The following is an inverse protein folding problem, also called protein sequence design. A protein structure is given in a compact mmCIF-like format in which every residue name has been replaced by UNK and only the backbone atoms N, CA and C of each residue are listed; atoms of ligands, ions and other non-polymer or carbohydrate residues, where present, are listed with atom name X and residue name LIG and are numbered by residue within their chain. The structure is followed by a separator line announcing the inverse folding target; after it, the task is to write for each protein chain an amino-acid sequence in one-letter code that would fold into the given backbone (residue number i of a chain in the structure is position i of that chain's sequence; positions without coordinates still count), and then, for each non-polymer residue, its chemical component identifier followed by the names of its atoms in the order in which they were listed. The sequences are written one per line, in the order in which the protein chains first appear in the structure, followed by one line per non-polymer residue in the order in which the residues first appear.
data_IF_325969118882
#
_entry.id   IF_325969118882
#
_cell.length_a   1.000
_cell.length_b   1.000
_cell.length_c   1.000
_cell.angle_alpha   90.00
_cell.angle_beta   90.00
_cell.angle_gamma   90.00
#
_symmetry.space_group_name_H-M   'P 1'
#
loop_
_entity.id
_entity.type
_entity.pdbx_description
1 polymer ?
#
# COMPACT_ATOMS: atom_id res chain seq x y z
N UNK A 1 -54.67 -65.19 1.28
CA UNK A 1 -54.45 -64.28 0.99
C UNK A 1 -54.83 -63.26 1.66
N UNK A 2 -53.93 -62.14 2.03
CA UNK A 2 -54.12 -60.61 1.92
C UNK A 2 -54.62 -59.98 3.38
N UNK A 3 -54.12 -59.51 4.32
CA UNK A 3 -54.76 -58.68 5.48
C UNK A 3 -52.82 -58.18 5.72
N UNK A 4 -52.84 -56.77 4.83
CA UNK A 4 -51.59 -56.37 5.39
C UNK A 4 -51.05 -55.83 6.36
N UNK A 5 -50.68 -55.78 7.26
CA UNK A 5 -49.21 -55.29 8.60
C UNK A 5 -49.64 -53.84 8.66
N UNK A 6 -50.18 -53.10 9.63
CA UNK A 6 -49.56 -51.90 10.51
C UNK A 6 -47.87 -51.65 9.91
N UNK A 7 -47.86 -50.14 9.31
CA UNK A 7 -46.47 -49.46 9.43
C UNK A 7 -46.77 -48.05 8.48
N UNK A 8 -46.93 -47.09 8.73
CA UNK A 8 -46.23 -45.95 9.25
C UNK A 8 -46.74 -44.36 9.28
N UNK A 9 -46.53 -44.18 10.43
CA UNK A 9 -46.00 -42.57 11.15
C UNK A 9 -45.31 -42.39 10.78
N UNK A 10 -44.25 -41.19 10.63
CA UNK A 10 -43.10 -40.77 9.72
C UNK A 10 -43.33 -40.67 8.70
N UNK A 11 -43.37 -39.20 8.20
CA UNK A 11 -42.39 -38.69 7.44
C UNK A 11 -42.55 -36.91 7.58
N UNK A 12 -42.22 -36.67 8.39
CA UNK A 12 -40.77 -36.00 8.46
C UNK A 12 -40.56 -34.42 8.09
N UNK A 13 -40.37 -33.66 8.59
CA UNK A 13 -39.87 -32.28 8.73
C UNK A 13 -39.31 -32.09 7.69
N UNK A 14 -40.15 -30.91 7.01
CA UNK A 14 -40.11 -30.28 5.56
C UNK A 14 -38.59 -28.92 6.16
N UNK A 15 -37.35 -29.63 6.27
CA UNK A 15 -36.70 -29.05 6.33
C UNK A 15 -36.28 -28.27 5.53
N UNK A 16 -36.22 -26.79 5.61
CA UNK A 16 -35.40 -25.68 4.32
C UNK A 16 -33.97 -26.31 4.51
N UNK A 17 -33.88 -26.80 3.41
CA UNK A 17 -32.45 -27.36 2.84
C UNK A 17 -31.48 -25.83 3.28
N UNK A 18 -30.56 -25.83 3.65
CA UNK A 18 -29.57 -24.41 3.68
C UNK A 18 -28.62 -24.65 2.16
N UNK A 19 -29.18 -23.88 1.48
CA UNK A 19 -28.24 -23.72 0.08
C UNK A 19 -26.41 -23.63 0.81
N UNK A 20 -25.79 -24.58 0.59
CA UNK A 20 -24.53 -24.71 0.62
C UNK A 20 -24.02 -24.26 -0.80
N UNK A 21 -23.75 -22.99 -0.64
CA UNK A 21 -23.32 -22.21 -2.03
C UNK A 21 -21.76 -22.56 -1.57
N UNK A 22 -20.82 -23.72 -2.50
CA UNK A 22 -19.84 -23.67 -2.48
C UNK A 22 -18.75 -22.95 -2.64
N UNK A 23 -18.29 -21.73 -2.35
CA UNK A 23 -17.30 -20.94 -2.52
C UNK A 23 -16.51 -21.53 -3.45
N UNK A 24 -16.03 -21.81 -4.61
CA UNK A 24 -15.17 -22.27 -5.39
C UNK A 24 -13.74 -21.28 -5.00
N UNK A 25 -13.27 -21.08 -3.75
CA UNK A 25 -11.82 -20.39 -4.20
C UNK A 25 -10.91 -20.86 -5.14
N UNK A 26 -10.56 -20.18 -6.01
CA UNK A 26 -9.68 -20.75 -7.20
C UNK A 26 -8.30 -21.27 -6.06
N UNK A 27 -7.72 -21.69 -6.68
CA UNK A 27 -6.57 -22.59 -6.15
C UNK A 27 -5.75 -21.28 -6.07
N UNK A 28 -5.25 -20.55 -5.04
CA UNK A 28 -4.38 -19.67 -4.66
C UNK A 28 -3.22 -19.51 -5.56
N UNK A 29 -3.65 -18.97 -6.63
CA UNK A 29 -2.56 -19.24 -7.56
C UNK A 29 -0.59 -18.65 -6.63
N UNK A 30 0.49 -19.07 -6.17
CA UNK A 30 1.27 -18.88 -5.44
C UNK A 30 1.73 -17.59 -6.59
N UNK A 31 1.46 -16.22 -6.45
CA UNK A 31 1.87 -15.11 -6.73
C UNK A 31 2.89 -14.86 -6.17
N UNK A 32 2.86 -15.43 -4.80
CA UNK A 32 4.25 -15.08 -3.82
C UNK A 32 5.46 -15.12 -4.48
N UNK A 33 6.33 -15.15 -5.69
CA UNK A 33 7.04 -15.05 -6.52
C UNK A 33 7.35 -13.38 -7.22
N UNK A 34 6.60 -12.41 -6.91
CA UNK A 34 6.99 -10.96 -7.17
C UNK A 34 7.28 -10.43 -5.79
N UNK A 35 8.57 -9.70 -6.03
CA UNK A 35 9.07 -8.90 -4.99
C UNK A 35 7.91 -8.18 -4.31
N UNK A 36 7.54 -8.26 -2.43
CA UNK A 36 7.15 -8.11 -1.61
C UNK A 36 6.45 -5.99 -1.84
N UNK A 37 7.64 -5.51 -2.57
CA UNK A 37 7.35 -3.82 -3.00
C UNK A 37 6.84 -3.57 -3.70
N UNK A 38 7.13 -4.46 -5.38
CA UNK A 38 6.46 -4.45 -6.53
C UNK A 38 4.83 -4.58 -6.33
N UNK A 39 4.29 -5.26 -5.48
CA UNK A 39 3.05 -5.04 -4.74
C UNK A 39 2.30 -4.15 -4.47
N UNK A 40 3.32 -3.44 -3.50
CA UNK A 40 2.91 -2.66 -2.65
C UNK A 40 2.48 -0.93 -3.51
N UNK A 41 3.10 -0.54 -4.30
CA UNK A 41 2.87 0.14 -5.67
C UNK A 41 1.45 -0.01 -5.85
N UNK A 42 0.64 -0.94 -5.92
CA UNK A 42 -0.50 -1.18 -6.61
C UNK A 42 -1.53 -1.92 -5.60
N UNK A 43 -1.05 -1.56 -4.48
CA UNK A 43 -2.06 -1.66 -3.12
C UNK A 43 -2.51 -0.74 -2.44
N UNK A 44 -3.79 -0.05 -2.30
CA UNK A 44 -4.01 0.81 -1.65
C UNK A 44 -4.10 0.55 -0.24
N UNK A 45 -3.88 -0.27 0.65
CA UNK A 45 -3.98 -0.30 2.11
C UNK A 45 -2.34 -0.19 1.78
N UNK A 46 -0.89 -0.67 1.14
CA UNK A 46 -0.17 -0.56 1.82
C UNK A 46 0.68 1.11 1.44
N UNK A 47 -0.38 1.73 0.69
CA UNK A 47 -0.10 3.34 0.33
C UNK A 47 -0.69 3.87 1.66
N UNK A 48 -1.92 3.18 2.06
CA UNK A 48 -2.56 3.87 2.92
C UNK A 48 -1.81 3.99 4.55
N UNK A 49 -1.15 2.44 4.64
CA UNK A 49 -0.12 2.43 5.85
C UNK A 49 1.01 3.34 5.28
N UNK A 50 1.71 3.18 4.23
CA UNK A 50 2.77 4.30 3.99
C UNK A 50 2.91 5.90 4.15
N UNK A 51 1.21 6.19 4.48
CA UNK A 51 0.93 7.35 4.61
C UNK A 51 1.33 7.89 6.05
N UNK A 52 0.41 7.10 6.80
CA UNK A 52 0.57 6.68 8.16
C UNK A 52 1.92 6.86 8.97
N UNK A 53 2.70 5.50 8.16
CA UNK A 53 4.25 5.92 8.55
C UNK A 53 4.53 7.21 8.75
N UNK A 54 4.59 8.03 7.20
CA UNK A 54 4.99 9.05 6.86
C UNK A 54 4.70 9.90 7.71
N UNK A 55 3.73 9.57 8.23
CA UNK A 55 3.54 11.53 9.13
C UNK A 55 3.92 10.53 10.80
N UNK A 56 3.71 9.51 10.78
CA UNK A 56 4.25 8.99 12.49
C UNK A 56 5.83 8.93 12.71
N UNK A 57 6.41 8.80 11.71
CA UNK A 57 7.95 9.11 11.56
C UNK A 57 8.51 10.92 11.40
N UNK A 58 7.37 11.48 11.42
CA UNK A 58 7.93 12.65 11.40
C UNK A 58 8.76 13.07 9.84
N UNK A 59 8.29 12.60 8.57
CA UNK A 59 9.09 12.74 7.60
C UNK A 59 8.38 14.00 7.19
N UNK A 60 7.16 14.06 7.25
CA UNK A 60 6.97 15.77 7.18
C UNK A 60 7.64 16.95 7.91
N UNK A 61 7.66 16.76 8.84
CA UNK A 61 8.74 17.75 9.53
C UNK A 61 10.43 18.19 8.39
N UNK A 62 10.42 17.75 7.48
CA UNK A 62 11.58 17.76 6.70
C UNK A 62 11.08 18.06 4.98
N UNK A 63 10.39 17.05 5.06
CA UNK A 63 10.08 16.44 2.98
C UNK A 63 8.32 17.12 3.02
N UNK A 64 7.88 18.05 4.11
CA UNK A 64 6.36 18.75 4.24
C UNK A 64 5.28 17.47 3.85
N UNK A 65 4.47 17.20 3.03
CA UNK A 65 3.84 16.11 2.24
C UNK A 65 3.73 16.01 0.71
N UNK A 66 5.45 16.05 0.46
CA UNK A 66 6.24 15.45 -0.41
C UNK A 66 6.83 16.90 -1.74
N UNK A 67 6.51 18.28 -1.14
CA UNK A 67 6.47 19.06 -1.38
C UNK A 67 7.88 19.85 -1.33
N UNK A 68 8.52 19.70 -0.40
CA UNK A 68 9.74 20.16 0.05
C UNK A 68 9.85 20.58 1.33
N UNK A 69 11.10 21.45 1.34
CA UNK A 69 11.32 22.52 2.82
C UNK A 69 12.76 22.33 3.32
N UNK A 70 13.13 21.72 4.75
CA UNK A 70 14.39 21.40 5.19
C UNK A 70 14.65 19.98 4.45
N UNK A 71 13.82 19.16 3.81
CA UNK A 71 14.68 18.12 2.69
C UNK A 71 14.14 18.43 1.69
N UNK A 72 14.59 17.63 0.29
CA UNK A 72 14.33 17.87 -1.10
C UNK A 72 12.78 17.31 -1.38
N UNK A 73 12.55 18.16 -2.31
CA UNK A 73 11.00 17.48 -2.76
C UNK A 73 10.88 16.09 -2.97
N UNK A 74 10.20 15.13 -2.64
CA UNK A 74 9.54 14.17 -2.90
C UNK A 74 8.90 13.65 -4.11
N UNK A 75 7.88 14.86 -4.30
CA UNK A 75 6.88 14.49 -5.69
C UNK A 75 7.45 14.89 -7.06
N UNK A 76 8.64 15.38 -6.92
CA UNK A 76 9.22 15.90 -8.19
C UNK A 76 9.93 14.96 -8.88
N UNK A 77 10.45 15.53 -10.32
CA UNK A 77 11.65 14.53 -10.81
C UNK A 77 12.73 14.58 -10.96
N UNK A 78 13.65 15.50 -9.69
CA UNK A 78 15.10 15.91 -9.47
C UNK A 78 15.27 14.82 -8.53
N UNK A 79 15.71 13.96 -8.17
CA UNK A 79 16.21 12.90 -7.47
C UNK A 79 17.79 12.53 -7.18
N UNK A 80 17.95 13.04 -6.66
CA UNK A 80 19.58 13.35 -5.59
C UNK A 80 20.38 11.54 -5.89
N UNK A 81 19.75 10.64 -5.00
CA UNK A 81 20.26 9.39 -5.02
C UNK A 81 19.05 8.34 -5.46
N UNK A 82 18.60 8.69 -6.73
CA UNK A 82 17.73 8.24 -8.01
C UNK A 82 16.67 7.54 -7.09
N UNK A 83 15.35 7.21 -7.91
CA UNK A 83 13.69 7.10 -7.53
C UNK A 83 13.52 5.64 -7.57
N UNK A 84 14.63 4.49 -8.00
CA UNK A 84 14.25 3.36 -7.89
C UNK A 84 13.75 2.93 -6.48
N UNK A 85 12.69 2.15 -6.72
CA UNK A 85 12.58 1.24 -4.78
C UNK A 85 13.50 0.91 -3.73
N UNK A 86 14.70 0.69 -4.64
CA UNK A 86 15.72 -0.19 -3.48
C UNK A 86 16.53 1.08 -3.30
N UNK A 87 16.57 2.04 -4.12
CA UNK A 87 17.35 3.04 -3.87
C UNK A 87 16.89 4.45 -3.23
N UNK A 88 15.92 4.26 -2.73
CA UNK A 88 14.66 4.57 -2.01
C UNK A 88 14.78 3.91 -0.39
N UNK A 89 14.47 3.20 -0.63
CA UNK A 89 14.19 1.95 0.82
C UNK A 89 16.21 1.93 1.01
N UNK A 90 16.80 2.26 0.26
CA UNK A 90 18.33 2.86 0.93
C UNK A 90 18.78 3.72 1.84
N UNK A 91 18.03 5.10 1.10
CA UNK A 91 17.84 6.01 1.87
C UNK A 91 17.32 6.45 3.22
N UNK A 92 15.72 5.36 2.75
CA UNK A 92 15.20 5.52 4.17
C UNK A 92 16.05 5.08 5.26
N UNK A 93 16.47 3.77 4.85
CA UNK A 93 17.01 2.88 6.21
C UNK A 93 18.41 2.82 6.45
N UNK A 94 19.54 3.66 5.81
CA UNK A 94 20.63 4.29 6.20
C UNK A 94 21.04 5.64 6.20
N UNK A 95 19.96 6.44 5.87
CA UNK A 95 19.98 7.67 6.11
C UNK A 95 20.42 8.66 5.26
N UNK A 96 20.61 9.73 4.85
CA UNK A 96 21.45 10.55 4.13
C UNK A 96 22.17 11.67 4.99
N UNK A 97 23.68 12.07 3.77
CA UNK A 97 24.08 13.31 4.69
C UNK A 97 23.36 14.48 4.73
N UNK A 98 23.62 15.38 5.72
CA UNK A 98 23.12 16.74 6.03
C UNK A 98 21.45 16.20 6.32
N UNK A 99 21.27 15.58 7.58
CA UNK A 99 19.99 16.05 8.46
C UNK A 99 19.33 15.09 8.06
N UNK A 100 18.86 13.99 7.21
CA UNK A 100 18.19 12.89 6.96
C UNK A 100 18.74 11.66 7.89
N UNK A 101 17.93 11.12 8.85
CA UNK A 101 18.12 10.24 9.92
C UNK A 101 18.25 8.71 9.21
N UNK A 102 18.82 8.28 9.52
CA UNK A 102 18.42 5.89 9.42
C UNK A 102 17.28 5.62 10.07
N UNK A 103 16.80 5.31 9.21
CA UNK A 103 15.60 4.75 10.51
C UNK A 103 15.38 2.96 10.53
N UNK A 104 16.91 2.22 10.57
CA UNK A 104 16.85 0.58 10.59
C UNK A 104 16.74 0.65 12.05
N UNK A 105 16.07 -0.19 12.86
CA UNK A 105 16.18 -0.82 13.85
C UNK A 105 14.57 -0.20 14.29
N UNK A 106 13.93 1.25 13.58
CA UNK A 106 12.56 1.53 13.96
C UNK A 106 11.86 1.19 13.37
N UNK A 107 12.17 0.99 11.62
CA UNK A 107 11.28 0.24 10.79
C UNK A 107 11.58 -1.03 10.56
N UNK A 108 10.56 -1.66 10.48
CA UNK A 108 10.29 -3.37 9.87
C UNK A 108 10.72 -3.28 8.36
N UNK A 109 10.83 -4.27 7.95
CA UNK A 109 10.87 -4.87 6.62
C UNK A 109 9.71 -4.39 5.61
N UNK A 110 8.46 -4.69 6.05
CA UNK A 110 7.43 -4.23 5.40
C UNK A 110 6.52 -2.94 5.69
N UNK A 111 7.20 -2.15 7.04
CA UNK A 111 6.73 -0.98 6.70
C UNK A 111 7.59 0.13 6.07
N UNK A 112 8.90 -0.63 5.72
CA UNK A 112 9.75 0.40 4.66
C UNK A 112 9.22 0.50 3.32
N UNK A 113 9.08 -0.93 3.06
CA UNK A 113 8.43 -1.09 1.57
C UNK A 113 6.97 -0.32 1.27
N UNK A 114 6.42 0.11 2.33
CA UNK A 114 5.01 0.73 2.11
C UNK A 114 5.36 2.05 2.07
N UNK A 115 5.97 1.96 3.25
CA UNK A 115 6.67 3.54 2.88
C UNK A 115 7.50 4.42 1.79
N UNK A 116 8.43 3.29 0.75
CA UNK A 116 8.73 3.55 -0.43
C UNK A 116 7.38 3.58 -1.36
N UNK A 117 6.68 2.63 -1.31
CA UNK A 117 5.12 2.52 -2.32
C UNK A 117 4.83 4.08 -1.86
N UNK A 118 4.61 4.62 -0.88
CA UNK A 118 4.07 5.93 -0.42
C UNK A 118 4.67 7.01 -1.08
N UNK A 119 6.33 6.97 -0.91
CA UNK A 119 6.62 8.09 -1.30
C UNK A 119 6.77 8.53 -3.08
N UNK A 120 7.06 6.91 -3.81
CA UNK A 120 6.92 6.83 -5.08
C UNK A 120 5.77 7.58 -5.47
N UNK A 121 4.49 7.69 -4.81
CA UNK A 121 3.11 7.44 -5.54
C UNK A 121 3.12 9.34 -4.96
N UNK A 122 3.89 9.79 -4.61
CA UNK A 122 3.60 11.30 -4.24
C UNK A 122 4.54 12.00 -5.64
N UNK A 123 5.17 11.49 -6.34
CA UNK A 123 5.86 11.35 -7.78
C UNK A 123 5.14 10.99 -9.33
N UNK A 124 4.15 10.53 -8.96
CA UNK A 124 2.98 9.92 -10.12
C UNK A 124 3.49 8.56 -10.32
N UNK A 125 4.41 7.74 -9.56
CA UNK A 125 5.33 6.31 -9.65
C UNK A 125 4.05 5.63 -9.28
N UNK A 126 3.07 5.72 -8.57
CA UNK A 126 1.98 4.77 -8.15
C UNK A 126 0.99 4.37 -9.48
N UNK A 127 0.57 3.78 -9.48
CA UNK A 127 -1.12 3.35 -10.25
C UNK A 127 -1.97 4.02 -10.16
N UNK A 128 -2.66 4.77 -10.84
CA UNK A 128 -3.96 5.89 -10.69
C UNK A 128 -4.76 4.70 -10.34
N UNK A 129 -4.88 3.55 -10.27
CA UNK A 129 -6.34 2.60 -9.64
C UNK A 129 -5.95 2.10 -8.01
N UNK A 130 -4.55 2.52 -7.83
CA UNK A 130 -3.83 1.99 -6.25
C UNK A 130 -3.66 3.89 -5.80
N UNK A 131 -3.47 4.71 -6.19
CA UNK A 131 -3.32 5.76 -6.01
C UNK A 131 -4.60 6.04 -4.74
N UNK A 132 -4.02 6.62 -3.69
CA UNK A 132 -5.46 7.12 -3.09
C UNK A 132 -5.92 8.12 -3.45
N UNK A 133 -7.66 8.01 -3.87
CA UNK A 133 -7.91 8.92 -4.80
C UNK A 133 -8.40 10.00 -3.60
N UNK A 134 -8.33 10.46 -2.56
CA UNK A 134 -8.56 11.43 -1.39
C UNK A 134 -7.71 12.30 -1.86
N UNK A 135 -6.94 13.22 -2.52
CA UNK A 135 -5.85 14.21 -2.38
C UNK A 135 -6.02 15.38 -0.98
N UNK A 136 -6.79 15.18 -0.41
CA UNK A 136 -7.38 16.17 1.09
C UNK A 136 -5.63 16.56 1.45
N UNK A 137 -5.13 15.46 1.82
CA UNK A 137 -3.25 16.12 1.86
C UNK A 137 -1.96 16.47 1.02
N UNK A 138 -2.41 16.22 0.01
CA UNK A 138 -1.37 16.52 -1.00
C UNK A 138 -1.80 18.03 -1.84
N UNK A 139 -0.99 18.72 -1.22
CA UNK A 139 -0.97 20.29 -1.61
C UNK A 139 -0.53 20.32 -2.98
N UNK A 140 -1.15 20.78 -3.81
CA UNK A 140 -0.63 20.83 -5.12
C UNK A 140 0.39 22.28 -5.29
N UNK A 141 0.61 22.33 -4.62
CA UNK A 141 1.85 23.84 -4.87
C UNK A 141 2.90 23.01 -5.96
N UNK A 142 3.23 23.95 -6.88
CA UNK A 142 4.07 23.52 -8.07
C UNK A 142 5.64 22.88 -7.25
N UNK A 143 6.24 22.00 -8.05
CA UNK A 143 6.86 21.34 -6.99
C UNK A 143 8.34 22.23 -7.43
N UNK A 144 9.38 21.87 -6.07
CA UNK A 144 10.47 23.13 -6.12
C UNK A 144 11.31 23.08 -7.54
N UNK A 145 11.33 21.95 -8.30
CA UNK A 145 12.34 21.81 -9.16
C UNK A 145 11.67 23.19 -10.70
N UNK A 146 10.34 22.85 -10.53
CA UNK A 146 9.75 23.98 -11.38
C UNK A 146 9.51 25.14 -11.00
N UNK A 147 9.94 25.85 -9.95
CA UNK A 147 9.92 27.02 -9.41
C UNK A 147 11.39 27.71 -9.65
N UNK A 148 12.67 27.29 -9.71
CA UNK A 148 13.90 27.58 -10.53
C UNK A 148 13.94 28.25 -12.00
N UNK A 149 13.33 27.36 -13.16
CA UNK A 149 12.81 27.60 -14.20
C UNK A 149 12.13 28.96 -14.67
N UNK A 150 11.81 29.65 -13.56
CA UNK A 150 11.29 30.98 -14.27
C UNK A 150 11.89 32.00 -14.10
N UNK A 151 13.44 32.16 -13.88
CA UNK A 151 14.12 33.18 -14.02
C UNK A 151 15.14 33.28 -14.99
#
# INVERSE_FOLDING_TARGET
MRGALLLLALAALAGCEREQRQFQIPAMQTQFAKPLHAANERNAFALSQGKTLFQWFNCTGCHANGGGGIGPALMDDQWRYGNNPEQIYASIMAGRPNGMPAFRGKLNEDQAWQLVAYVRSMSGWARKDAAPGRNDSLYPGEPESMRDKRN
#
